data_IF_494461543865
#
_entry.id   IF_494461543865
#
_cell.length_a   1.000
_cell.length_b   1.000
_cell.length_c   1.000
_cell.angle_alpha   90.00
_cell.angle_beta   90.00
_cell.angle_gamma   90.00
#
_symmetry.space_group_name_H-M   'P 1'
#
loop_
_entity.id
_entity.type
_entity.pdbx_description
1 polymer ?
#
# COMPACT_ATOMS: atom_id res chain seq x y z
N UNK A 1 2.96 -48.82 -3.92
CA UNK A 1 2.60 -48.15 -2.91
C UNK A 1 0.85 -46.85 -3.83
N UNK A 2 0.51 -47.04 -2.63
CA UNK A 2 -1.35 -46.87 -2.98
C UNK A 2 -1.19 -44.98 -3.33
N UNK A 3 -0.76 -44.52 -4.43
CA UNK A 3 -1.15 -43.15 -4.71
C UNK A 3 -2.64 -42.14 -4.66
N UNK A 4 -3.51 -42.56 -3.76
CA UNK A 4 -4.77 -42.00 -3.86
C UNK A 4 -4.78 -41.13 -2.79
N UNK A 5 -3.88 -40.20 -2.98
CA UNK A 5 -4.13 -38.69 -2.17
C UNK A 5 -5.37 -37.88 -3.09
N UNK A 6 -6.02 -37.22 -2.34
CA UNK A 6 -6.86 -36.40 -3.08
C UNK A 6 -6.41 -35.17 -3.73
N UNK A 7 -6.73 -35.08 -4.74
CA UNK A 7 -6.54 -33.86 -5.42
C UNK A 7 -6.60 -32.40 -4.98
N UNK A 8 -4.94 -31.64 -4.38
CA UNK A 8 -5.52 -30.51 -3.82
C UNK A 8 -6.63 -29.47 -4.69
N UNK A 9 -7.80 -29.10 -3.33
CA UNK A 9 -8.60 -28.75 -3.71
C UNK A 9 -8.40 -27.42 -4.07
N UNK A 10 -7.66 -26.86 -4.35
CA UNK A 10 -7.09 -25.31 -5.08
C UNK A 10 -6.20 -25.93 -5.92
N UNK A 11 -6.78 -25.84 -7.24
CA UNK A 11 -5.35 -26.08 -8.37
C UNK A 11 -4.54 -24.47 -8.38
N UNK A 12 -3.58 -24.74 -8.82
CA UNK A 12 -2.50 -23.67 -8.49
C UNK A 12 -3.26 -22.87 -9.72
N UNK A 13 -3.37 -22.84 -10.86
CA UNK A 13 -4.19 -22.69 -12.19
C UNK A 13 -5.47 -21.74 -11.68
N UNK A 14 -6.01 -21.87 -10.39
CA UNK A 14 -7.03 -20.93 -10.21
C UNK A 14 -6.70 -20.07 -8.98
N UNK A 15 -5.61 -20.08 -8.33
CA UNK A 15 -5.13 -19.01 -7.86
C UNK A 15 -4.65 -17.83 -8.38
N UNK A 16 -3.44 -17.88 -9.59
CA UNK A 16 -3.05 -17.30 -11.09
C UNK A 16 -3.94 -15.85 -11.07
N UNK A 17 -3.54 -14.71 -10.90
CA UNK A 17 -3.77 -13.23 -11.81
C UNK A 17 -4.89 -13.74 -13.05
N UNK A 18 -6.03 -13.55 -13.22
CA UNK A 18 -6.84 -13.35 -14.13
C UNK A 18 -6.36 -12.65 -15.37
N UNK A 19 -5.37 -12.28 -14.81
CA UNK A 19 -4.68 -11.73 -16.39
C UNK A 19 -3.62 -12.57 -16.84
N UNK A 20 -3.19 -13.30 -16.13
CA UNK A 20 -2.53 -14.36 -16.57
C UNK A 20 -0.67 -13.90 -16.41
N UNK A 21 -0.27 -12.60 -15.79
CA UNK A 21 0.67 -11.96 -15.79
C UNK A 21 1.75 -13.11 -14.80
N UNK A 22 1.71 -13.96 -14.53
CA UNK A 22 2.32 -14.85 -13.62
C UNK A 22 2.90 -14.47 -12.16
N UNK A 23 1.64 -13.73 -11.75
CA UNK A 23 1.32 -13.14 -10.15
C UNK A 23 0.00 -14.26 -9.44
N UNK A 24 0.05 -13.69 -8.35
CA UNK A 24 -1.16 -14.19 -8.07
C UNK A 24 -2.39 -13.73 -8.01
N UNK A 25 -3.60 -13.95 -7.81
CA UNK A 25 -5.34 -13.21 -7.50
C UNK A 25 -5.43 -13.14 -6.16
N UNK A 26 -6.04 -11.91 -6.29
CA UNK A 26 -6.68 -12.59 -4.77
C UNK A 26 -8.34 -12.12 -4.86
N UNK A 27 -9.33 -13.06 -4.46
CA UNK A 27 -10.74 -13.27 -4.15
C UNK A 27 -11.34 -11.63 -4.35
N UNK A 28 -10.76 -10.69 -3.33
CA UNK A 28 -10.93 -9.39 -2.68
C UNK A 28 -10.42 -8.47 -3.89
N UNK A 29 -10.15 -8.88 -4.73
CA UNK A 29 -9.68 -8.16 -6.33
C UNK A 29 -10.26 -8.59 -7.59
N UNK A 30 -11.41 -9.45 -7.36
CA UNK A 30 -12.00 -10.04 -8.19
C UNK A 30 -10.87 -11.37 -9.40
N UNK A 31 -10.04 -11.61 -7.85
CA UNK A 31 -8.80 -12.69 -9.06
C UNK A 31 -8.04 -11.84 -9.41
N UNK A 32 -7.84 -10.99 -9.49
CA UNK A 32 -6.88 -10.14 -10.34
C UNK A 32 -5.83 -9.72 -9.13
N UNK A 33 -4.21 -9.87 -9.60
CA UNK A 33 -3.22 -8.97 -8.77
C UNK A 33 -3.39 -7.89 -8.65
N UNK A 34 -2.76 -7.68 -7.67
CA UNK A 34 -2.93 -6.16 -6.89
C UNK A 34 -2.89 -4.82 -8.37
N UNK A 35 -1.45 -5.19 -9.26
CA UNK A 35 -1.66 -4.15 -10.30
C UNK A 35 -2.49 -4.34 -11.50
N UNK A 36 -3.06 -5.99 -11.85
CA UNK A 36 -3.93 -6.07 -13.05
C UNK A 36 -5.25 -5.48 -12.54
N UNK A 37 -5.37 -5.71 -11.22
CA UNK A 37 -6.92 -4.81 -10.51
C UNK A 37 -6.74 -3.59 -10.50
N UNK A 38 -5.65 -2.74 -10.51
CA UNK A 38 -5.60 -0.77 -10.59
C UNK A 38 -5.76 -0.69 -11.66
N UNK A 39 -5.60 -1.38 -12.84
CA UNK A 39 -5.43 -1.08 -14.03
C UNK A 39 -7.02 -1.09 -15.20
N UNK A 40 -7.20 -2.46 -14.26
CA UNK A 40 -8.38 -2.79 -14.93
C UNK A 40 -10.06 -1.88 -14.44
N UNK A 41 -9.20 -1.41 -12.88
CA UNK A 41 -10.28 -0.01 -12.47
C UNK A 41 -10.03 1.08 -12.73
N UNK A 42 -8.78 1.34 -13.29
CA UNK A 42 -8.61 2.65 -13.95
C UNK A 42 -8.71 3.04 -15.81
N UNK A 43 -9.32 1.80 -16.40
CA UNK A 43 -9.62 1.87 -17.49
C UNK A 43 -11.38 1.95 -17.00
N UNK A 44 -12.14 1.50 -16.65
CA UNK A 44 -13.37 1.43 -15.99
C UNK A 44 -13.93 3.24 -15.96
N UNK A 45 -12.97 3.98 -14.82
CA UNK A 45 -13.00 5.45 -15.01
C UNK A 45 -13.11 6.28 -15.73
N UNK A 46 -12.11 5.62 -16.90
CA UNK A 46 -12.13 6.69 -18.11
C UNK A 46 -13.68 6.73 -18.94
N UNK A 47 -14.09 4.62 -18.86
CA UNK A 47 -15.57 5.04 -19.79
C UNK A 47 -16.29 5.62 -19.62
N UNK A 48 -16.50 5.73 -18.15
CA UNK A 48 -17.65 6.37 -17.39
C UNK A 48 -17.55 8.59 -17.52
N UNK A 49 -17.40 8.71 -18.61
CA UNK A 49 -17.22 10.39 -18.97
C UNK A 49 -17.95 9.92 -20.36
N UNK A 50 -19.58 10.66 -20.41
CA UNK A 50 -19.92 11.12 -21.65
C UNK A 50 -18.89 11.58 -22.48
N UNK A 51 -18.67 11.98 -23.90
CA UNK A 51 -18.15 12.47 -24.97
C UNK A 51 -18.81 14.50 -24.79
N UNK A 52 -17.89 15.00 -24.31
CA UNK A 52 -17.74 16.67 -25.15
C UNK A 52 -16.85 16.57 -26.16
N UNK A 53 -17.21 16.73 -27.50
CA UNK A 53 -15.75 16.80 -28.36
C UNK A 53 -14.73 18.20 -28.17
N UNK A 54 -13.28 17.83 -28.35
CA UNK A 54 -12.72 18.94 -28.49
C UNK A 54 -11.42 18.24 -29.30
N UNK A 55 -11.48 18.15 -30.17
CA UNK A 55 -10.18 18.25 -31.48
C UNK A 55 -9.04 18.22 -30.79
N UNK A 56 -7.81 17.47 -30.43
CA UNK A 56 -6.36 18.02 -30.31
C UNK A 56 -5.57 17.91 -31.70
N UNK A 57 -5.60 19.34 -31.89
CA UNK A 57 -4.72 19.63 -32.89
C UNK A 57 -3.38 20.48 -32.38
N UNK A 58 -2.23 19.85 -32.15
CA UNK A 58 -1.05 20.46 -32.48
C UNK A 58 -0.69 21.37 -32.67
N UNK A 59 -0.53 22.91 -31.98
CA UNK A 59 0.27 23.87 -32.39
C UNK A 59 0.91 24.10 -31.47
N UNK A 60 2.51 24.68 -31.15
CA UNK A 60 3.60 25.29 -30.41
C UNK A 60 3.81 26.72 -30.38
N UNK A 61 3.78 27.49 -29.68
CA UNK A 61 4.47 28.35 -29.85
C UNK A 61 5.16 29.14 -28.31
N UNK A 62 6.12 30.04 -28.14
CA UNK A 62 6.52 30.50 -27.03
C UNK A 62 5.59 31.70 -26.87
N UNK A 63 5.71 32.46 -25.22
CA UNK A 63 6.25 33.80 -25.27
C UNK A 63 6.11 34.48 -23.90
N UNK A 64 7.09 35.40 -23.42
CA UNK A 64 7.57 35.90 -22.15
C UNK A 64 6.12 37.08 -21.48
N UNK A 65 6.18 36.66 -20.16
CA UNK A 65 6.41 38.07 -19.40
C UNK A 65 4.38 38.58 -19.06
N UNK A 66 4.37 38.80 -17.94
CA UNK A 66 3.96 39.49 -17.00
C UNK A 66 3.42 39.29 -15.50
N UNK A 67 4.10 39.59 -14.11
CA UNK A 67 3.66 39.35 -12.79
C UNK A 67 2.15 40.06 -12.11
N UNK A 68 1.37 39.23 -11.37
CA UNK A 68 1.01 39.90 -10.10
C UNK A 68 0.46 38.68 -9.15
N UNK A 69 0.47 39.09 -8.04
CA UNK A 69 0.91 38.92 -7.05
C UNK A 69 -0.44 38.52 -6.04
N UNK A 70 -0.89 37.10 -5.18
CA UNK A 70 -1.81 36.89 -4.32
C UNK A 70 -1.39 35.50 -3.82
N UNK A 71 -1.03 35.20 -2.60
CA UNK A 71 -1.64 34.86 -1.30
C UNK A 71 -1.88 33.74 -1.85
N UNK A 72 -1.54 32.86 -0.71
CA UNK A 72 -1.85 30.84 -0.16
C UNK A 72 -1.09 29.75 -0.70
N UNK A 73 -0.13 30.00 -0.51
CA UNK A 73 0.83 28.50 -0.38
C UNK A 73 0.12 27.50 0.55
N UNK A 74 -0.72 26.46 -0.06
CA UNK A 74 -0.94 25.47 0.53
C UNK A 74 -0.54 24.02 -0.43
N UNK A 75 0.89 24.04 -0.77
CA UNK A 75 1.38 23.03 -2.23
C UNK A 75 2.49 22.28 -1.74
N UNK A 76 2.61 21.55 -0.02
CA UNK A 76 3.75 21.04 0.02
C UNK A 76 3.26 19.39 0.01
N UNK A 77 2.46 19.17 0.25
CA UNK A 77 2.00 17.72 0.23
C UNK A 77 1.11 17.18 -0.86
N UNK A 78 1.19 18.02 -2.05
CA UNK A 78 0.64 17.66 -3.31
C UNK A 78 2.11 17.23 -4.13
N UNK A 79 3.00 17.52 -3.91
CA UNK A 79 3.84 17.07 -4.72
C UNK A 79 4.55 16.44 -4.23
N UNK A 80 4.94 15.62 -2.96
CA UNK A 80 4.48 14.13 -2.51
C UNK A 80 4.35 13.03 -2.81
N UNK A 81 2.66 13.63 -3.56
CA UNK A 81 1.95 12.69 -4.39
C UNK A 81 2.26 12.69 -6.16
N UNK A 82 3.50 13.63 -6.43
CA UNK A 82 4.14 13.55 -7.89
C UNK A 82 4.80 12.20 -8.02
N UNK A 83 4.62 11.52 -8.94
CA UNK A 83 5.17 10.29 -9.68
C UNK A 83 6.08 11.02 -10.16
N UNK A 84 7.57 10.79 -11.11
CA UNK A 84 8.17 11.28 -11.82
C UNK A 84 7.75 10.05 -12.95
N UNK A 85 7.62 10.79 -14.30
CA UNK A 85 7.19 10.57 -15.28
C UNK A 85 8.41 9.63 -16.02
N UNK A 86 8.86 8.28 -15.69
CA UNK A 86 9.64 7.41 -16.81
C UNK A 86 8.87 6.45 -17.71
N UNK A 87 9.01 6.64 -18.84
CA UNK A 87 8.35 5.79 -19.40
C UNK A 87 8.90 4.55 -20.19
N UNK A 88 9.42 3.74 -19.04
CA UNK A 88 9.36 2.36 -19.07
C UNK A 88 9.39 1.71 -17.64
N UNK A 89 8.75 0.68 -18.27
CA UNK A 89 8.25 -0.18 -16.89
C UNK A 89 7.31 -0.62 -15.39
N UNK A 90 6.09 -1.12 -15.55
CA UNK A 90 5.26 -1.20 -14.42
C UNK A 90 5.78 0.14 -13.27
N UNK A 91 5.18 0.99 -13.30
CA UNK A 91 5.29 1.73 -12.21
C UNK A 91 3.70 1.44 -11.50
N UNK A 92 4.32 1.29 -10.24
CA UNK A 92 3.34 1.35 -9.14
C UNK A 92 2.94 2.76 -8.93
N UNK A 93 1.51 3.16 -9.92
CA UNK A 93 0.84 4.23 -9.68
C UNK A 93 0.35 4.36 -8.13
N UNK A 94 0.46 4.96 -7.60
CA UNK A 94 -0.17 5.77 -6.53
C UNK A 94 -1.40 5.75 -6.47
N UNK A 95 -2.65 5.54 -5.75
CA UNK A 95 -4.23 5.38 -6.08
C UNK A 95 -4.02 7.11 -5.23
N UNK A 96 -3.85 8.05 -5.83
CA UNK A 96 -3.72 9.48 -5.43
C UNK A 96 -4.85 9.58 -4.24
N UNK A 97 -6.16 9.40 -4.10
CA UNK A 97 -7.29 9.39 -3.39
C UNK A 97 -7.19 8.36 -2.06
N UNK A 98 -6.19 7.07 -2.15
CA UNK A 98 -6.14 6.69 -0.65
C UNK A 98 -5.06 7.63 0.16
N UNK A 99 -4.21 8.10 -0.77
CA UNK A 99 -3.29 9.54 0.05
C UNK A 99 -3.88 10.19 0.78
N UNK A 100 -4.63 10.95 -0.09
CA UNK A 100 -5.30 12.13 0.46
C UNK A 100 -7.06 11.66 1.31
N UNK A 101 -6.75 10.38 1.74
CA UNK A 101 -8.21 10.10 1.93
C UNK A 101 -7.47 9.23 3.54
N UNK A 102 -5.72 8.56 3.30
CA UNK A 102 -5.81 8.91 4.94
C UNK A 102 -5.17 10.15 5.33
N UNK A 103 -4.36 11.44 4.51
CA UNK A 103 -4.45 12.80 4.87
C UNK A 103 -5.52 13.24 5.90
N UNK A 104 -6.97 13.50 5.28
CA UNK A 104 -8.05 13.21 5.69
C UNK A 104 -8.34 12.65 7.28
N UNK A 105 -8.57 11.50 7.08
CA UNK A 105 -8.67 11.16 8.48
C UNK A 105 -7.32 11.52 9.80
N UNK A 106 -6.27 11.37 9.22
CA UNK A 106 -5.46 11.90 9.93
C UNK A 106 -5.46 13.43 10.98
N UNK A 107 -5.83 14.00 9.58
CA UNK A 107 -6.08 15.54 10.00
C UNK A 107 -7.24 15.54 11.02
N UNK A 108 -8.18 14.76 10.56
CA UNK A 108 -9.38 14.63 11.45
C UNK A 108 -9.00 14.27 12.93
N UNK A 109 -8.47 13.01 12.83
CA UNK A 109 -8.54 12.60 13.96
C UNK A 109 -7.29 13.48 14.69
N UNK A 110 -6.45 14.45 14.36
CA UNK A 110 -5.32 15.57 15.14
C UNK A 110 -6.63 16.33 15.65
N UNK A 111 -7.18 16.62 14.86
CA UNK A 111 -8.23 17.92 15.54
C UNK A 111 -9.14 17.37 16.67
N UNK A 112 -9.02 16.13 17.49
CA UNK A 112 -9.33 15.77 18.36
C UNK A 112 -8.48 16.05 19.60
N UNK A 113 -7.58 16.70 19.47
CA UNK A 113 -6.27 17.11 20.59
C UNK A 113 -6.18 18.45 20.29
N UNK A 114 -6.07 18.83 21.63
CA UNK A 114 -5.79 20.29 21.73
C UNK A 114 -4.81 20.94 20.73
N UNK A 115 -4.80 21.98 20.56
CA UNK A 115 -4.00 22.51 19.38
C UNK A 115 -2.66 22.41 19.59
N UNK A 116 -2.26 22.84 20.43
CA UNK A 116 -0.85 22.67 20.99
C UNK A 116 0.40 20.83 20.47
N UNK A 117 -0.55 20.15 20.81
CA UNK A 117 -0.55 18.53 20.66
C UNK A 117 -0.72 18.45 19.13
N UNK A 118 -1.86 19.00 18.10
CA UNK A 118 -2.12 19.01 17.29
C UNK A 118 -0.81 19.60 16.38
N UNK A 119 -0.76 21.04 16.58
CA UNK A 119 0.43 21.58 15.43
C UNK A 119 2.08 21.13 16.10
N UNK A 120 1.86 20.15 17.10
CA UNK A 120 3.28 19.76 17.27
C UNK A 120 3.89 18.45 16.71
N UNK A 121 2.53 17.45 16.62
CA UNK A 121 2.54 16.76 15.71
C UNK A 121 2.52 16.53 14.35
N UNK A 122 1.56 17.71 13.96
CA UNK A 122 1.79 17.79 12.74
C UNK A 122 3.31 18.80 11.54
N UNK A 123 3.95 19.40 12.15
CA UNK A 123 5.09 19.96 12.51
C UNK A 123 6.02 18.40 12.15
N UNK A 124 6.26 17.76 13.44
CA UNK A 124 7.51 16.42 13.00
C UNK A 124 6.73 16.07 11.63
N UNK A 125 5.38 15.44 11.29
CA UNK A 125 5.40 14.70 10.15
C UNK A 125 5.56 15.37 8.92
N UNK A 126 5.01 16.88 8.85
CA UNK A 126 5.87 17.58 7.92
C UNK A 126 6.87 17.44 8.19
N UNK A 127 8.07 17.81 8.55
CA UNK A 127 9.75 17.58 8.47
C UNK A 127 10.07 16.71 8.41
N UNK A 128 9.25 15.65 8.42
CA UNK A 128 10.16 14.09 8.15
C UNK A 128 9.43 14.16 6.42
N UNK A 129 8.04 13.88 5.89
CA UNK A 129 8.07 14.38 4.75
C UNK A 129 9.08 15.58 3.89
N UNK A 130 9.39 16.49 4.73
CA UNK A 130 10.35 17.16 3.54
C UNK A 130 11.98 16.88 3.80
N UNK A 131 12.05 15.91 4.80
CA UNK A 131 13.36 14.47 4.59
C UNK A 131 13.43 13.81 4.03
N UNK A 132 12.00 13.48 3.55
CA UNK A 132 12.37 12.20 2.84
C UNK A 132 12.52 12.64 1.31
N UNK A 133 11.32 13.46 1.06
CA UNK A 133 11.18 14.22 -0.37
C UNK A 133 12.69 14.18 -1.15
N UNK A 134 13.83 14.11 -0.70
CA UNK A 134 15.07 14.29 -1.87
C UNK A 134 16.00 13.56 -2.44
N UNK A 135 14.85 12.07 -1.20
CA UNK A 135 15.61 11.19 -1.35
C UNK A 135 14.64 9.43 -1.84
N UNK A 136 13.38 10.40 -1.89
CA UNK A 136 12.33 8.93 -2.44
C UNK A 136 13.04 8.47 -3.88
N UNK A 137 13.01 6.91 -3.57
CA UNK A 137 13.25 6.24 -4.87
C UNK A 137 14.48 6.02 -4.83
N UNK A 138 15.35 6.69 -4.25
CA UNK A 138 16.75 6.41 -4.60
C UNK A 138 17.80 5.98 -3.40
N UNK A 139 17.48 5.87 -2.06
CA UNK A 139 17.85 5.40 -0.95
C UNK A 139 17.04 4.88 -0.03
N UNK A 140 16.71 3.48 0.42
CA UNK A 140 15.52 3.23 0.88
C UNK A 140 16.21 2.71 2.18
N UNK A 141 17.86 2.51 2.31
CA UNK A 141 18.36 2.26 3.66
C UNK A 141 18.01 3.28 4.82
N UNK A 142 18.72 4.49 3.89
CA UNK A 142 18.34 6.17 4.46
C UNK A 142 17.17 6.78 4.74
N UNK A 143 16.12 6.17 3.83
CA UNK A 143 14.45 6.58 3.80
C UNK A 143 14.55 6.01 5.19
N UNK A 144 14.30 4.29 5.16
CA UNK A 144 14.41 3.69 6.21
C UNK A 144 15.00 4.03 8.21
N UNK A 145 16.36 4.45 7.76
CA UNK A 145 16.82 4.88 9.08
C UNK A 145 15.90 6.41 9.50
N UNK A 146 15.74 7.33 8.28
CA UNK A 146 15.29 8.50 8.50
C UNK A 146 13.66 8.06 9.40
N UNK A 147 13.04 7.00 9.09
CA UNK A 147 11.88 6.75 9.28
C UNK A 147 11.72 6.16 11.16
N UNK A 148 12.81 5.34 11.09
CA UNK A 148 13.01 4.81 12.08
C UNK A 148 13.40 5.75 13.39
N UNK A 149 13.97 6.58 13.27
CA UNK A 149 14.84 7.47 14.20
C UNK A 149 13.59 8.49 14.34
N UNK A 150 12.29 9.13 13.66
CA UNK A 150 11.16 9.53 13.78
C UNK A 150 10.51 9.00 14.52
N UNK A 151 10.23 7.77 14.42
CA UNK A 151 9.38 6.95 15.13
C UNK A 151 9.63 6.97 17.00
N UNK A 152 11.28 6.68 16.71
CA UNK A 152 11.94 6.37 17.76
C UNK A 152 11.80 7.99 18.78
N UNK A 153 11.75 9.04 18.08
CA UNK A 153 11.59 10.36 18.94
C UNK A 153 10.51 10.76 18.99
N UNK A 154 9.53 10.55 18.41
CA UNK A 154 7.94 11.07 18.45
C UNK A 154 7.42 10.37 19.37
N UNK A 155 7.59 9.17 19.98
CA UNK A 155 7.55 8.44 21.10
C UNK A 155 7.79 8.93 22.28
N UNK A 156 9.14 8.57 22.08
CA UNK A 156 9.65 9.13 23.58
C UNK A 156 9.15 10.41 23.84
N UNK A 157 9.25 11.68 22.59
CA UNK A 157 8.49 12.91 23.33
C UNK A 157 6.88 12.69 23.51
N UNK A 158 6.11 11.88 23.11
CA UNK A 158 4.98 11.61 23.83
C UNK A 158 4.86 11.15 24.92
N UNK A 159 5.65 10.11 25.38
CA UNK A 159 5.87 9.56 26.42
C UNK A 159 6.71 10.66 27.65
N UNK A 160 7.77 11.85 27.27
CA UNK A 160 8.11 12.41 28.51
C UNK A 160 8.18 13.88 28.42
N UNK A 161 7.38 14.27 27.23
CA UNK A 161 6.96 15.74 27.62
C UNK A 161 5.81 16.19 28.19
N UNK A 162 5.84 16.87 28.87
CA UNK A 162 4.51 17.43 29.74
C UNK A 162 3.43 17.54 29.13
N UNK A 163 3.52 18.14 27.74
CA UNK A 163 2.51 18.41 26.94
C UNK A 163 1.04 17.47 26.82
N UNK A 164 2.02 16.06 27.10
CA UNK A 164 1.33 14.59 26.80
C UNK A 164 0.93 13.97 27.89
N UNK A 165 1.25 14.48 29.36
CA UNK A 165 0.99 13.95 30.45
C UNK A 165 -0.54 13.84 30.74
N UNK A 166 -1.29 14.49 30.54
CA UNK A 166 -2.28 14.65 30.67
C UNK A 166 -3.64 13.12 30.11
N UNK A 167 -2.90 12.71 28.78
CA UNK A 167 -3.07 11.88 27.93
C UNK A 167 -3.51 10.18 28.36
N UNK A 168 -4.28 9.44 28.17
CA UNK A 168 -4.25 8.29 28.54
C UNK A 168 -3.22 7.13 27.73
N UNK A 169 -2.41 6.14 28.44
CA UNK A 169 -1.45 5.57 27.04
C UNK A 169 -2.40 4.95 26.16
N UNK A 170 -3.70 4.39 25.88
CA UNK A 170 -4.30 4.27 24.80
C UNK A 170 -4.60 5.42 24.01
N UNK A 171 -4.77 6.43 24.17
CA UNK A 171 -4.70 7.58 23.14
C UNK A 171 -2.90 7.49 22.74
N UNK A 172 -2.23 7.60 23.77
CA UNK A 172 -0.86 7.81 23.03
C UNK A 172 -0.74 7.13 22.10
N UNK A 173 -0.96 5.72 22.38
CA UNK A 173 -0.98 4.08 21.30
C UNK A 173 -1.58 4.85 19.86
N UNK A 174 -2.88 5.07 20.19
CA UNK A 174 -3.59 5.56 18.82
C UNK A 174 -3.16 6.59 18.25
N UNK A 175 -2.53 7.65 18.88
CA UNK A 175 -2.02 8.69 18.06
C UNK A 175 -0.95 8.36 17.69
N UNK A 176 0.03 7.31 17.59
CA UNK A 176 1.62 7.00 16.80
C UNK A 176 0.94 5.89 15.85
N UNK A 177 -0.15 5.32 16.01
CA UNK A 177 -0.92 4.14 15.03
C UNK A 177 -1.66 5.28 14.12
N UNK A 178 -2.05 6.49 14.02
CA UNK A 178 -2.68 7.26 13.20
C UNK A 178 -1.63 7.79 12.66
N UNK A 179 -0.76 8.33 12.86
CA UNK A 179 1.19 8.56 12.50
C UNK A 179 1.34 7.56 11.47
N UNK A 180 1.39 6.45 11.86
CA UNK A 180 2.30 5.05 11.23
C UNK A 180 1.59 5.21 9.78
N UNK A 181 -0.02 4.99 9.90
CA UNK A 181 -0.92 4.69 8.77
C UNK A 181 -0.85 5.96 7.70
N UNK A 182 -0.46 6.92 8.43
CA UNK A 182 -0.94 8.14 7.61
C UNK A 182 0.91 8.25 6.62
N UNK A 183 1.62 8.26 7.37
CA UNK A 183 2.81 7.86 6.84
C UNK A 183 3.29 6.65 6.13
N UNK A 184 3.05 5.40 6.43
CA UNK A 184 3.01 4.39 5.25
C UNK A 184 1.96 4.49 4.29
N UNK A 185 0.66 4.86 4.04
CA UNK A 185 0.39 4.84 3.13
C UNK A 185 0.93 6.24 2.25
N UNK A 186 1.30 7.35 2.72
CA UNK A 186 1.90 8.48 1.98
C UNK A 186 3.64 7.74 1.67
N UNK A 187 4.14 6.68 1.94
CA UNK A 187 5.51 6.15 1.80
C UNK A 187 5.23 5.12 0.55
N UNK A 188 4.16 4.19 1.42
CA UNK A 188 4.39 3.06 0.16
C UNK A 188 4.40 2.44 -1.37
N UNK A 189 4.03 3.74 -1.84
CA UNK A 189 4.06 3.47 -3.47
C UNK A 189 5.63 3.33 -3.81
N UNK A 190 6.79 3.94 -3.28
CA UNK A 190 8.16 4.31 -4.05
C UNK A 190 8.80 3.41 -2.34
N UNK A 191 8.48 2.96 -1.52
CA UNK A 191 9.29 2.44 -0.63
C UNK A 191 9.16 0.57 -0.76
N UNK A 192 7.74 0.38 -0.84
CA UNK A 192 7.47 -0.77 -1.27
C UNK A 192 7.90 -1.33 -2.19
N UNK A 193 8.62 -2.62 -1.81
CA UNK A 193 9.30 -3.38 -3.33
C UNK A 193 10.09 -2.68 -4.10
N UNK A 194 10.81 -1.74 -3.73
CA UNK A 194 11.20 -0.40 -4.19
C UNK A 194 12.58 -0.96 -5.84
N UNK A 195 12.33 -0.39 -6.79
CA UNK A 195 13.23 -0.74 -7.76
C UNK A 195 14.54 -0.52 -7.55
N UNK A 196 15.05 -0.15 -6.46
CA UNK A 196 16.15 -0.14 -6.19
C UNK A 196 16.70 -0.97 -5.18
N UNK A 197 15.99 -1.77 -4.42
CA UNK A 197 16.28 -3.14 -3.60
C UNK A 197 16.30 -4.54 -4.49
N UNK A 198 16.31 -5.74 -4.45
CA UNK A 198 16.54 -6.58 -4.46
C UNK A 198 14.67 -7.53 -4.23
N UNK A 199 14.13 -6.99 -3.74
CA UNK A 199 12.95 -7.75 -2.96
C UNK A 199 12.06 -8.36 -3.88
N UNK A 200 11.89 -7.87 -5.40
CA UNK A 200 10.83 -8.50 -6.32
C UNK A 200 11.63 -9.78 -6.48
N UNK A 201 12.90 -9.68 -6.97
CA UNK A 201 13.78 -11.15 -7.32
C UNK A 201 14.06 -12.43 -6.19
N UNK A 202 13.97 -11.36 -4.82
CA UNK A 202 13.58 -12.11 -3.67
C UNK A 202 11.97 -12.87 -3.74
N UNK A 203 11.01 -12.02 -4.41
CA UNK A 203 9.59 -12.35 -4.13
C UNK A 203 9.21 -13.29 -5.14
N UNK A 204 9.37 -13.11 -6.38
CA UNK A 204 9.70 -13.83 -7.52
C UNK A 204 10.57 -15.69 -7.16
N UNK A 205 11.44 -15.10 -6.71
CA UNK A 205 12.04 -16.77 -6.03
C UNK A 205 11.53 -17.66 -4.92
N UNK A 206 10.86 -17.20 -4.04
CA UNK A 206 10.00 -17.27 -3.17
C UNK A 206 8.38 -18.02 -3.74
N UNK A 207 7.99 -17.04 -4.89
CA UNK A 207 6.94 -17.48 -5.51
C UNK A 207 6.97 -19.05 -6.01
N UNK A 208 8.07 -18.99 -7.11
CA UNK A 208 8.56 -20.19 -7.68
C UNK A 208 9.21 -21.45 -6.40
N UNK A 209 9.31 -20.98 -5.54
CA UNK A 209 9.77 -21.71 -4.88
C UNK A 209 8.53 -22.61 -4.31
N UNK A 210 7.71 -21.79 -3.36
CA UNK A 210 6.03 -21.93 -3.35
C UNK A 210 5.81 -22.96 -4.49
N UNK A 211 5.65 -22.67 -5.78
CA UNK A 211 4.73 -23.44 -6.56
C UNK A 211 5.47 -25.06 -6.53
N UNK A 212 6.81 -24.78 -6.97
CA UNK A 212 7.53 -26.48 -6.82
C UNK A 212 7.07 -27.10 -5.79
N UNK A 213 6.58 -26.56 -4.63
CA UNK A 213 5.75 -27.39 -3.74
C UNK A 213 4.73 -27.57 -3.67
N UNK A 214 3.80 -27.84 -4.85
CA UNK A 214 2.42 -28.13 -5.09
C UNK A 214 2.04 -29.65 -4.25
N UNK A 215 3.31 -30.67 -4.26
CA UNK A 215 3.04 -31.80 -3.89
C UNK A 215 2.82 -31.88 -2.23
N UNK A 216 3.69 -30.99 -1.58
CA UNK A 216 3.56 -30.76 0.12
C UNK A 216 1.96 -31.08 0.46
N UNK A 217 1.94 -32.11 1.38
CA UNK A 217 0.77 -32.16 2.09
C UNK A 217 0.71 -32.02 3.45
N UNK A 218 -0.38 -31.35 4.73
CA UNK A 218 0.03 -31.58 5.89
C UNK A 218 0.77 -32.31 6.51
N UNK A 219 0.08 -33.65 6.11
CA UNK A 219 1.13 -35.08 6.76
C UNK A 219 2.51 -35.34 6.78
N UNK A 220 3.12 -34.77 5.73
CA UNK A 220 4.67 -34.38 5.56
C UNK A 220 5.00 -33.33 6.34
N UNK A 221 4.16 -32.23 6.95
CA UNK A 221 4.53 -30.98 7.83
C UNK A 221 4.11 -31.19 9.48
N UNK A 222 4.16 -32.80 9.60
CA UNK A 222 3.31 -32.93 10.96
C UNK A 222 2.35 -32.08 11.08
N UNK A 223 1.33 -31.20 10.30
CA UNK A 223 0.50 -30.59 10.69
C UNK A 223 -0.57 -31.59 11.58
N UNK A 224 -1.49 -30.28 13.02
CA UNK A 224 -2.51 -31.26 13.13
C UNK A 224 -3.91 -31.23 12.43
N UNK A 225 -4.07 -30.09 11.53
CA UNK A 225 -4.95 -29.81 10.45
C UNK A 225 -5.52 -31.37 9.73
N UNK A 226 -6.36 -31.67 9.88
CA UNK A 226 -6.97 -33.44 9.34
C UNK A 226 -7.86 -32.41 7.57
N UNK A 227 -6.86 -32.67 6.87
CA UNK A 227 -7.45 -32.13 5.15
C UNK A 227 -8.87 -33.03 5.11
N UNK A 228 -8.95 -34.07 5.27
CA UNK A 228 -10.26 -34.66 5.11
C UNK A 228 -11.65 -33.96 5.84
N UNK A 229 -11.14 -32.77 6.92
CA UNK A 229 -12.37 -32.75 8.05
C UNK A 229 -12.78 -31.14 7.36
N UNK A 230 -13.84 -30.86 6.38
CA UNK A 230 -14.44 -30.03 5.78
C UNK A 230 -14.57 -28.70 6.93
N UNK A 231 -14.57 -28.80 8.11
CA UNK A 231 -14.46 -27.69 9.15
C UNK A 231 -13.29 -26.90 9.30
N UNK A 232 -12.25 -27.93 9.31
CA UNK A 232 -10.60 -27.50 9.50
C UNK A 232 -10.46 -26.95 8.21
N UNK A 233 -10.89 -27.31 7.42
CA UNK A 233 -10.92 -26.75 5.52
C UNK A 233 -11.02 -25.68 5.92
N UNK A 234 -12.47 -25.48 6.54
CA UNK A 234 -13.04 -24.26 6.12
C UNK A 234 -12.00 -22.96 6.96
N UNK A 235 -11.55 -23.30 8.03
CA UNK A 235 -11.03 -22.05 8.66
C UNK A 235 -9.41 -22.09 8.23
N UNK A 236 -9.18 -23.26 7.36
CA UNK A 236 -8.06 -22.79 6.75
C UNK A 236 -8.02 -21.87 5.57
N UNK A 237 -9.00 -22.31 4.45
CA UNK A 237 -9.45 -21.36 3.84
C UNK A 237 -9.55 -19.82 4.07
N UNK A 238 -10.41 -19.79 4.83
CA UNK A 238 -10.36 -18.61 5.82
C UNK A 238 -9.30 -17.35 6.60
N UNK A 239 -8.48 -18.35 6.38
CA UNK A 239 -7.03 -18.58 7.03
C UNK A 239 -6.24 -17.55 5.76
N UNK A 240 -6.07 -18.21 4.40
CA UNK A 240 -5.63 -18.25 3.27
C UNK A 240 -6.27 -16.89 2.61
N UNK A 241 -8.03 -16.66 2.33
CA UNK A 241 -8.61 -16.28 1.59
C UNK A 241 -9.48 -14.61 2.28
N UNK A 242 -9.30 -15.14 3.74
CA UNK A 242 -10.09 -13.90 3.87
C UNK A 242 -11.42 -14.11 4.64
N UNK A 243 -12.01 -13.03 5.40
CA UNK A 243 -13.97 -13.18 5.38
C UNK A 243 -15.05 -13.46 4.62
N UNK A 244 -14.16 -13.03 3.24
CA UNK A 244 -15.66 -12.67 1.70
C UNK A 244 -15.29 -13.62 0.93
N UNK A 245 -15.37 -14.81 0.97
CA UNK A 245 -15.52 -16.01 -0.67
C UNK A 245 -16.35 -17.43 -0.52
N UNK A 246 -17.13 -17.09 -0.95
CA UNK A 246 -17.87 -18.27 -0.95
C UNK A 246 -17.11 -19.26 -2.23
N UNK A 247 -16.66 -20.20 -1.70
CA UNK A 247 -16.01 -21.01 -2.83
C UNK A 247 -17.55 -21.86 -3.45
N UNK A 248 -17.00 -21.44 -5.09
CA UNK A 248 -17.77 -21.73 -5.74
C UNK A 248 -16.60 -23.19 -6.33
N UNK A 249 -17.69 -24.26 -5.64
CA UNK A 249 -17.54 -25.56 -5.60
C UNK A 249 -17.75 -25.51 -7.58
N UNK A 250 -16.66 -26.19 -8.07
CA UNK A 250 -16.42 -26.28 -9.57
C UNK A 250 -17.04 -28.02 -9.55
#
# INVERSE_FOLDING_TARGET
MNTNYPPSRLQVSSLSCKNKCGFYGNPSWDGYCSVCYRNAHQKQSIVRQPSSNASISTQISDAESKRKLSTGRNTTIKNIFKVPRDDSRDQIQVNPEECLQAEKEFKTFLNTFRASINADVSRHVSKLLEQLEPIRGSNIDQASMIVQDFYHNLSNRISNNPMYSNLPLKIKESLLNSVERFITTCIYFWAFASPTTDDENVDLKLQEKIRSLHWVSPYLLDSPINPNSPEELTHLDLATFGKNTPIMSV
#
